data_IF_803403677310
#
_entry.id   IF_803403677310
#
_cell.length_a   1.000
_cell.length_b   1.000
_cell.length_c   1.000
_cell.angle_alpha   90.00
_cell.angle_beta   90.00
_cell.angle_gamma   90.00
#
_symmetry.space_group_name_H-M   'P 1'
#
loop_
_entity.id
_entity.type
_entity.pdbx_description
1 polymer ?
#
# COMPACT_ATOMS: atom_id res chain seq x y z
N UNK A 1 13.12 -13.47 -13.62
CA UNK A 1 13.55 -14.48 -12.68
C UNK A 1 14.90 -14.39 -12.07
N UNK A 2 15.51 -14.69 -10.78
CA UNK A 2 16.28 -14.31 -10.17
C UNK A 2 16.39 -12.60 -9.83
N UNK A 3 15.20 -12.56 -9.12
CA UNK A 3 15.86 -11.25 -8.60
C UNK A 3 15.56 -10.86 -7.07
N UNK A 4 16.76 -9.98 -6.92
CA UNK A 4 17.21 -10.17 -5.13
C UNK A 4 16.62 -8.71 -4.36
N UNK A 5 15.69 -8.16 -5.77
CA UNK A 5 15.28 -6.51 -4.68
C UNK A 5 14.11 -6.55 -5.51
N UNK A 6 12.76 -5.94 -5.69
CA UNK A 6 11.74 -5.37 -6.38
C UNK A 6 10.93 -4.18 -5.64
N UNK A 7 11.10 -3.74 -6.76
CA UNK A 7 10.24 -2.24 -6.09
C UNK A 7 8.65 -1.85 -6.71
N UNK A 8 7.99 -1.54 -5.99
CA UNK A 8 6.60 -1.22 -6.42
C UNK A 8 6.63 0.46 -6.50
N UNK A 9 5.69 0.72 -7.38
CA UNK A 9 5.09 2.23 -7.39
C UNK A 9 4.73 2.81 -6.31
N UNK A 10 4.72 4.26 -5.78
CA UNK A 10 4.16 4.50 -5.02
C UNK A 10 2.36 4.42 -4.38
N UNK A 11 2.18 4.31 -3.51
CA UNK A 11 0.78 3.64 -3.03
C UNK A 11 0.28 2.93 -3.82
N UNK A 12 0.93 1.76 -4.27
CA UNK A 12 0.24 0.65 -4.87
C UNK A 12 -0.39 -0.03 -4.57
N UNK A 13 -0.86 -0.13 -3.57
CA UNK A 13 -1.94 -0.45 -2.17
C UNK A 13 -2.26 0.47 -1.96
N UNK A 14 -4.15 0.64 -1.90
CA UNK A 14 -4.80 -0.24 -2.81
C UNK A 14 -5.01 0.35 -3.88
N UNK A 15 -4.37 1.09 -4.36
CA UNK A 15 -4.13 2.43 -5.60
C UNK A 15 -3.80 3.98 -5.21
N UNK A 16 -2.78 4.67 -5.99
CA UNK A 16 -2.65 5.81 -6.01
C UNK A 16 -3.61 6.64 -5.88
N UNK A 17 -4.20 7.77 -4.42
CA UNK A 17 -5.14 8.28 -4.59
C UNK A 17 -5.64 9.55 -5.77
N UNK A 18 -5.56 9.21 -7.18
CA UNK A 18 -6.17 9.87 -8.17
C UNK A 18 -6.65 10.74 -8.34
N UNK A 19 -8.13 10.36 -7.49
CA UNK A 19 -9.30 11.32 -7.35
C UNK A 19 -8.93 12.76 -6.27
N UNK A 20 -7.98 12.57 -5.84
CA UNK A 20 -7.32 13.52 -4.99
C UNK A 20 -6.83 15.03 -5.50
N UNK A 21 -6.53 14.60 -7.19
CA UNK A 21 -6.24 15.40 -8.29
C UNK A 21 -6.67 16.04 -9.45
N UNK A 22 -7.81 14.55 -9.60
CA UNK A 22 -8.94 15.07 -10.74
C UNK A 22 -10.21 15.56 -10.25
N UNK A 23 -10.62 15.27 -9.35
CA UNK A 23 -12.28 15.59 -9.01
C UNK A 23 -12.06 16.97 -7.91
N UNK A 24 -12.79 17.51 -8.07
CA UNK A 24 -13.22 19.16 -7.03
C UNK A 24 -13.12 17.87 -5.34
N UNK A 25 -12.48 19.03 -4.86
CA UNK A 25 -12.73 18.75 -2.86
C UNK A 25 -14.09 18.65 -2.34
N UNK A 26 -14.92 18.76 -3.27
CA UNK A 26 -16.52 18.95 -2.70
C UNK A 26 -16.71 17.39 -2.79
N UNK A 27 -16.43 16.64 -4.03
CA UNK A 27 -16.79 15.45 -4.61
C UNK A 27 -15.74 14.26 -4.31
N UNK A 28 -14.88 14.54 -3.37
CA UNK A 28 -13.87 13.66 -2.89
C UNK A 28 -14.65 12.60 -2.07
N UNK A 29 -15.30 13.17 -1.31
CA UNK A 29 -15.58 12.38 0.25
C UNK A 29 -16.04 10.43 -0.07
N UNK A 30 -16.79 10.15 -1.07
CA UNK A 30 -16.91 8.92 -0.98
C UNK A 30 -15.60 8.11 -1.87
N UNK A 31 -15.00 8.47 -2.68
CA UNK A 31 -13.48 7.83 -3.07
C UNK A 31 -12.59 7.91 -1.83
N UNK A 32 -12.71 9.09 -1.19
CA UNK A 32 -11.55 9.28 0.57
C UNK A 32 -12.05 8.06 1.20
N UNK A 33 -13.48 7.87 1.26
CA UNK A 33 -14.20 6.77 2.17
C UNK A 33 -13.75 5.51 1.78
N UNK A 34 -13.94 5.38 0.45
CA UNK A 34 -13.61 4.00 -0.39
C UNK A 34 -11.70 3.52 -0.18
N UNK A 35 -11.20 4.76 -0.67
CA UNK A 35 -9.98 4.73 0.22
C UNK A 35 -9.96 3.85 1.48
N UNK A 36 -10.15 4.41 2.30
CA UNK A 36 -9.88 4.09 3.68
C UNK A 36 -10.27 3.05 4.31
N UNK A 37 -11.69 2.13 3.50
CA UNK A 37 -12.19 1.47 3.60
C UNK A 37 -11.38 0.28 3.40
N UNK A 38 -10.54 0.32 2.22
CA UNK A 38 -9.66 -0.23 1.34
C UNK A 38 -7.98 -0.80 1.86
N UNK A 39 -7.86 0.72 2.80
CA UNK A 39 -6.19 1.03 3.03
C UNK A 39 -5.65 -0.02 3.67
N UNK A 40 -4.93 -0.09 3.69
CA UNK A 40 -3.49 -1.21 4.57
C UNK A 40 -3.76 -1.27 5.86
N UNK A 41 -3.75 -2.06 6.70
CA UNK A 41 -3.75 -2.12 8.21
C UNK A 41 -2.38 -2.85 8.38
N UNK A 42 -1.52 -2.00 9.16
CA UNK A 42 0.03 -2.19 9.48
C UNK A 42 -0.11 -2.64 10.96
N UNK A 43 0.47 -3.56 11.29
CA UNK A 43 1.35 -4.96 10.83
C UNK A 43 -0.56 -5.89 10.51
N UNK A 44 -0.75 -6.24 9.71
CA UNK A 44 -2.05 -7.26 9.06
C UNK A 44 -1.54 -8.23 8.33
N UNK A 45 -2.88 -9.11 7.84
CA UNK A 45 -3.07 -9.56 6.63
C UNK A 45 -2.23 -9.81 5.42
N UNK A 46 -2.16 -8.23 4.93
CA UNK A 46 -1.56 -7.80 3.56
C UNK A 46 0.39 -7.90 4.01
N UNK A 47 0.49 -7.23 4.97
CA UNK A 47 2.14 -7.21 5.12
C UNK A 47 2.35 -8.98 5.85
N UNK A 48 1.37 -10.10 6.08
CA UNK A 48 2.41 -11.26 6.29
C UNK A 48 1.94 -12.00 5.15
N UNK A 49 1.44 -11.56 4.09
CA UNK A 49 1.44 -12.01 2.77
C UNK A 49 2.62 -11.91 2.26
N UNK A 50 2.91 -10.47 2.33
CA UNK A 50 4.26 -10.26 1.43
C UNK A 50 5.19 -10.28 2.13
N UNK A 51 5.45 -10.44 2.70
CA UNK A 51 6.56 -11.18 4.06
C UNK A 51 6.90 -12.94 3.44
N UNK A 52 5.78 -13.58 3.68
CA UNK A 52 5.81 -14.90 3.44
C UNK A 52 6.42 -14.88 1.98
N UNK A 53 6.05 -14.24 0.99
CA UNK A 53 6.30 -14.42 -0.42
C UNK A 53 7.43 -14.02 -0.69
N UNK A 54 7.88 -12.88 -0.04
CA UNK A 54 9.34 -12.41 0.48
C UNK A 54 10.22 -13.49 0.65
N UNK A 55 10.43 -14.22 1.51
CA UNK A 55 10.68 -15.47 2.03
C UNK A 55 11.36 -16.77 0.80
N UNK A 56 9.95 -16.52 0.65
CA UNK A 56 9.99 -17.80 -0.26
C UNK A 56 10.49 -17.54 -1.83
N UNK A 57 10.62 -16.09 -1.91
CA UNK A 57 11.52 -15.87 -2.86
C UNK A 57 13.36 -15.63 -2.84
N UNK A 58 13.79 -15.61 -1.69
CA UNK A 58 14.55 -14.91 -1.16
C UNK A 58 14.79 -13.64 -1.53
N UNK A 59 14.14 -12.77 -1.54
CA UNK A 59 14.06 -11.45 -2.45
C UNK A 59 13.40 -10.01 -1.63
N UNK A 60 14.02 -9.22 -1.37
CA UNK A 60 13.83 -7.57 -0.93
C UNK A 60 12.43 -7.45 -1.45
N UNK A 61 11.27 -7.36 -0.95
CA UNK A 61 10.29 -6.45 -1.24
C UNK A 61 10.13 -4.98 -0.69
N UNK A 62 10.11 -4.20 -1.84
CA UNK A 62 10.04 -2.67 -1.09
C UNK A 62 8.54 -2.74 -2.01
N UNK A 63 8.12 -2.29 -1.09
CA UNK A 63 6.05 -1.70 -1.94
C UNK A 63 5.31 -0.66 -0.58
N UNK A 64 4.75 0.43 -1.98
CA UNK A 64 4.15 1.33 -1.23
C UNK A 64 2.71 1.36 -1.14
N UNK A 65 2.51 1.45 0.00
CA UNK A 65 0.64 1.28 0.16
C UNK A 65 0.16 2.59 1.10
N UNK A 66 -0.98 2.70 0.95
CA UNK A 66 -2.04 3.72 1.69
C UNK A 66 -2.18 2.89 3.29
N UNK A 67 -1.85 3.40 4.27
CA UNK A 67 -1.74 2.78 5.50
C UNK A 67 -2.96 3.53 5.88
N UNK A 68 -3.25 2.90 6.79
CA UNK A 68 -4.74 3.25 7.65
C UNK A 68 -4.59 3.35 9.14
N UNK A 69 -4.33 4.30 9.90
CA UNK A 69 -4.40 4.16 11.15
C UNK A 69 -4.85 5.27 11.98
N UNK A 70 -5.98 4.44 12.92
CA UNK A 70 -6.94 5.79 13.94
C UNK A 70 -8.14 6.97 13.04
N UNK A 71 -8.61 5.94 11.77
CA UNK A 71 -9.05 7.44 10.88
C UNK A 71 -8.09 8.48 9.95
N UNK A 72 -7.24 8.10 10.23
CA UNK A 72 -6.08 8.59 9.19
C UNK A 72 -5.51 8.01 8.13
N UNK A 73 -4.92 8.58 7.06
CA UNK A 73 -4.40 7.84 5.77
C UNK A 73 -2.83 8.31 6.04
N UNK A 74 -2.23 7.34 5.50
CA UNK A 74 -0.55 7.39 5.34
C UNK A 74 0.16 7.21 4.38
N UNK A 75 0.84 7.92 3.41
CA UNK A 75 1.63 6.53 2.25
C UNK A 75 2.66 6.77 2.77
N UNK A 76 2.82 5.58 2.74
CA UNK A 76 3.64 4.12 3.99
C UNK A 76 4.86 3.77 2.57
N UNK A 77 5.98 3.48 3.04
CA UNK A 77 6.62 2.65 2.50
C UNK A 77 6.93 1.55 3.35
N UNK A 78 6.88 -0.07 2.88
CA UNK A 78 6.97 -1.19 3.24
C UNK A 78 8.07 -1.69 2.67
N UNK A 79 9.18 -2.35 3.38
CA UNK A 79 10.41 -3.03 3.16
C UNK A 79 10.53 -4.57 3.87
N UNK A 80 10.55 -5.33 3.10
CA UNK A 80 10.75 -6.80 3.80
C UNK A 80 11.40 -7.44 3.52
N UNK A 81 12.65 -8.12 3.86
CA UNK A 81 13.86 -8.55 4.24
C UNK A 81 13.72 -10.32 3.43
N UNK A 82 14.53 -10.78 2.97
CA UNK A 82 14.26 -11.71 2.31
C UNK A 82 14.35 -13.08 3.26
#
# INVERSE_FOLDING_TARGET
QGVDLIVFPETFLPYYPYFSFVCPAVACGPEHLRLYEEAVVVPGPVTDAVSERARKHGMVVVLGANERDHGSLYNTQLIFDA
#
